data_IF_844315928924
#
_entry.id   IF_844315928924
#
_cell.length_a   1.000
_cell.length_b   1.000
_cell.length_c   1.000
_cell.angle_alpha   90.00
_cell.angle_beta   90.00
_cell.angle_gamma   90.00
#
_symmetry.space_group_name_H-M   'P 1'
#
loop_
_entity.id
_entity.type
_entity.pdbx_description
1 polymer ?
#
# COMPACT_ATOMS: atom_id res chain seq x y z
N UNK A 1 -17.36 15.90 48.15
CA UNK A 1 -16.37 17.23 49.06
C UNK A 1 -15.95 17.59 47.31
N UNK A 2 -16.36 18.71 46.89
CA UNK A 2 -16.00 19.13 45.20
C UNK A 2 -14.15 19.57 45.47
N UNK A 3 -13.42 19.01 44.68
CA UNK A 3 -12.21 20.05 44.53
C UNK A 3 -12.38 20.98 43.82
N UNK A 4 -12.07 22.33 43.78
CA UNK A 4 -12.32 23.64 43.40
C UNK A 4 -11.24 23.99 42.66
N UNK A 5 -11.02 24.68 41.50
CA UNK A 5 -9.72 24.74 40.95
C UNK A 5 -9.19 25.93 41.91
N UNK A 6 -9.03 26.47 42.54
CA UNK A 6 -8.72 27.36 43.87
C UNK A 6 -7.89 26.75 44.83
N UNK A 7 -8.02 25.38 45.12
CA UNK A 7 -7.75 24.40 45.96
C UNK A 7 -6.47 23.55 44.93
N UNK A 8 -6.76 23.62 43.74
CA UNK A 8 -5.54 22.56 42.82
C UNK A 8 -4.66 23.58 42.95
N UNK A 9 -5.11 25.04 42.22
CA UNK A 9 -3.92 25.99 42.56
C UNK A 9 -3.33 26.51 43.56
N UNK A 10 -3.80 26.71 44.63
CA UNK A 10 -3.06 26.61 45.90
C UNK A 10 -1.86 25.16 46.61
N UNK A 11 -2.71 23.61 46.09
CA UNK A 11 -1.77 22.83 46.23
C UNK A 11 -0.69 22.82 44.98
N UNK A 12 -0.70 23.09 44.55
CA UNK A 12 -0.01 23.18 43.10
C UNK A 12 1.47 24.26 43.69
N UNK A 13 0.78 25.42 43.74
CA UNK A 13 1.83 26.51 44.42
C UNK A 13 2.81 26.14 45.16
N UNK A 14 2.33 25.56 46.79
CA UNK A 14 2.70 24.83 47.57
C UNK A 14 3.98 23.45 47.42
N UNK A 15 3.66 22.70 46.36
CA UNK A 15 4.36 21.69 46.22
C UNK A 15 5.27 22.87 44.77
N UNK A 16 5.24 23.80 44.28
CA UNK A 16 6.16 24.28 43.46
C UNK A 16 7.19 25.46 44.10
N UNK A 17 6.74 25.52 45.41
CA UNK A 17 7.04 26.75 46.17
C UNK A 17 8.44 25.86 47.13
N UNK A 18 8.43 24.48 47.17
CA UNK A 18 8.96 23.60 48.28
C UNK A 18 9.64 22.59 47.28
N UNK A 19 11.23 23.16 48.01
CA UNK A 19 12.16 22.38 46.78
C UNK A 19 12.26 20.66 47.11
N UNK A 20 12.26 19.74 47.86
CA UNK A 20 12.12 18.58 48.27
C UNK A 20 10.73 18.11 47.50
N UNK A 21 10.03 18.83 47.97
CA UNK A 21 8.38 18.28 46.76
C UNK A 21 8.55 18.64 45.46
N UNK A 22 9.22 19.35 45.27
CA UNK A 22 9.15 20.00 43.67
C UNK A 22 10.24 18.60 42.97
N UNK A 23 11.35 18.53 43.69
CA UNK A 23 12.08 17.14 43.33
C UNK A 23 11.54 15.98 43.24
N UNK A 24 10.94 15.95 44.04
CA UNK A 24 10.40 14.42 44.42
C UNK A 24 8.99 14.23 43.30
N UNK A 25 8.14 14.93 43.44
CA UNK A 25 7.40 15.10 42.28
C UNK A 25 8.10 15.08 40.77
N UNK A 26 9.14 15.73 40.46
CA UNK A 26 9.84 16.07 39.17
C UNK A 26 10.21 14.60 38.78
N UNK A 27 11.18 14.03 39.89
CA UNK A 27 11.56 12.66 39.51
C UNK A 27 10.32 11.44 39.53
N UNK A 28 9.12 11.57 40.20
CA UNK A 28 7.95 10.71 40.40
C UNK A 28 7.29 10.59 38.26
N UNK A 29 6.98 12.27 38.04
CA UNK A 29 6.65 12.26 36.75
C UNK A 29 7.61 12.04 35.47
N UNK A 30 9.34 12.00 35.69
CA UNK A 30 10.11 11.44 34.87
C UNK A 30 10.44 9.89 35.00
N UNK A 31 10.08 9.04 36.10
CA UNK A 31 10.00 7.66 36.53
C UNK A 31 8.67 7.15 35.68
N UNK A 32 7.46 8.12 35.37
CA UNK A 32 6.05 7.60 34.63
C UNK A 32 6.00 8.09 33.19
N UNK A 33 6.99 9.25 33.19
CA UNK A 33 6.37 9.49 31.69
C UNK A 33 7.58 9.01 30.78
N UNK A 34 8.96 8.99 31.08
CA UNK A 34 10.05 8.39 30.36
C UNK A 34 10.24 6.85 30.00
N UNK A 35 9.66 6.49 30.32
CA UNK A 35 8.94 4.50 29.75
C UNK A 35 7.71 4.92 28.95
N UNK A 36 7.15 5.95 29.09
CA UNK A 36 5.53 5.98 28.25
C UNK A 36 5.85 6.49 26.92
N UNK A 37 6.76 7.48 26.83
CA UNK A 37 7.43 8.55 25.94
C UNK A 37 8.46 7.61 24.92
N UNK A 38 9.11 6.46 25.59
CA UNK A 38 9.80 5.58 25.10
C UNK A 38 9.27 4.63 24.38
N UNK A 39 8.00 4.00 24.70
CA UNK A 39 7.37 2.74 24.54
C UNK A 39 6.60 3.38 23.03
N UNK A 40 6.42 4.97 23.50
CA UNK A 40 5.60 5.66 22.24
C UNK A 40 6.31 5.44 20.56
N UNK A 41 7.34 6.42 21.20
CA UNK A 41 8.29 6.43 20.09
C UNK A 41 8.83 5.13 19.80
N UNK A 42 9.02 3.90 20.28
CA UNK A 42 9.40 2.51 19.53
C UNK A 42 8.18 2.29 18.93
N UNK A 43 6.93 2.71 19.22
CA UNK A 43 5.86 2.01 18.46
C UNK A 43 5.36 2.65 17.45
N UNK A 44 5.84 4.06 17.39
CA UNK A 44 5.83 5.28 15.88
C UNK A 44 6.89 4.71 14.89
N UNK A 45 8.42 3.99 15.07
CA UNK A 45 9.44 3.59 15.20
C UNK A 45 8.84 2.27 14.03
N UNK A 46 8.51 1.26 14.63
CA UNK A 46 8.26 0.15 14.11
C UNK A 46 7.18 0.18 13.58
N UNK A 47 5.82 1.44 13.38
CA UNK A 47 4.66 1.29 12.76
C UNK A 47 5.37 2.07 11.15
N UNK A 48 6.07 3.27 11.53
CA UNK A 48 6.84 4.01 10.38
C UNK A 48 7.87 2.70 9.48
N UNK A 49 8.37 2.19 10.40
CA UNK A 49 9.32 0.83 9.77
C UNK A 49 8.79 0.45 8.66
N UNK A 50 7.53 -0.37 9.18
CA UNK A 50 6.50 -1.68 8.65
C UNK A 50 5.74 -0.72 6.94
N UNK A 51 5.56 0.59 7.39
CA UNK A 51 4.77 1.26 6.42
C UNK A 51 5.50 1.19 5.41
N UNK A 52 7.03 2.27 5.44
CA UNK A 52 8.22 2.31 5.00
C UNK A 52 8.63 1.16 3.79
N UNK A 53 8.37 0.05 4.30
CA UNK A 53 9.19 -1.04 4.19
C UNK A 53 7.88 -1.67 2.96
N UNK A 54 6.72 -1.73 3.16
CA UNK A 54 5.48 -2.29 2.83
C UNK A 54 5.56 -0.72 1.31
N UNK A 55 5.55 0.28 1.35
CA UNK A 55 5.46 0.99 0.42
C UNK A 55 6.76 0.79 -0.73
N UNK A 56 8.28 0.58 0.21
CA UNK A 56 9.17 0.04 -1.13
C UNK A 56 8.38 -1.24 -1.89
N UNK A 57 7.96 -2.01 -0.94
CA UNK A 57 8.07 -3.63 -1.76
C UNK A 57 6.72 -3.10 -3.05
N UNK A 58 5.68 -2.18 -2.78
CA UNK A 58 5.29 -1.82 -3.66
C UNK A 58 5.57 -1.07 -4.81
N UNK A 59 6.07 0.01 -4.66
CA UNK A 59 7.23 0.58 -5.79
C UNK A 59 7.97 -0.18 -6.33
N UNK A 60 8.95 -1.03 -5.75
CA UNK A 60 9.48 -2.34 -6.39
C UNK A 60 8.77 -3.25 -7.19
N UNK A 61 7.38 -3.42 -7.21
CA UNK A 61 6.96 -4.23 -7.72
C UNK A 61 6.32 -3.61 -9.42
N UNK A 62 6.17 -2.38 -8.55
CA UNK A 62 4.69 -2.07 -9.93
C UNK A 62 6.42 -0.97 -10.84
N UNK A 63 6.96 -0.45 -10.03
CA UNK A 63 7.99 0.21 -10.52
C UNK A 63 9.44 -0.26 -11.30
N UNK A 64 9.77 -0.91 -10.93
CA UNK A 64 10.99 -1.58 -11.17
C UNK A 64 12.40 -1.04 -10.31
N UNK A 65 12.03 0.09 -9.19
CA UNK A 65 12.71 0.73 -7.93
C UNK A 65 13.66 -0.57 -7.57
N UNK A 66 15.28 0.03 -7.78
CA UNK A 66 16.05 -1.30 -7.27
C UNK A 66 15.90 -1.15 -5.19
N UNK A 67 15.91 -2.21 -5.14
CA UNK A 67 15.37 -2.49 -3.47
C UNK A 67 17.12 -2.70 -3.22
N UNK A 68 17.29 -2.44 -1.65
CA UNK A 68 18.26 -2.09 -0.94
C UNK A 68 19.22 -3.73 -0.88
N UNK A 69 20.30 -4.01 -0.86
CA UNK A 69 20.83 -5.36 -0.76
C UNK A 69 20.48 -5.90 0.35
N UNK A 70 20.58 -4.35 1.65
CA UNK A 70 20.27 -5.65 3.39
C UNK A 70 18.87 -5.88 3.33
N UNK A 71 17.89 -6.03 2.05
CA UNK A 71 16.77 -6.74 2.35
C UNK A 71 17.06 -8.22 2.07
N UNK A 72 16.57 -9.30 2.38
CA UNK A 72 16.77 -10.90 2.78
C UNK A 72 16.67 -11.37 0.89
N UNK A 73 17.32 -12.08 0.68
CA UNK A 73 17.38 -12.97 -0.42
C UNK A 73 15.76 -13.14 -0.57
N UNK A 74 15.25 -13.93 -0.32
CA UNK A 74 13.97 -14.67 -0.10
C UNK A 74 12.90 -13.32 -0.34
N UNK A 75 12.62 -11.90 0.47
CA UNK A 75 12.27 -10.85 -0.43
C UNK A 75 12.39 -10.36 -1.54
N UNK A 76 13.53 -10.30 -2.12
CA UNK A 76 13.58 -10.12 -3.20
C UNK A 76 13.03 -10.95 -4.56
N UNK A 77 13.54 -12.07 -3.80
CA UNK A 77 12.61 -13.46 -5.07
C UNK A 77 11.18 -13.37 -5.16
N UNK A 78 10.68 -12.56 -4.41
CA UNK A 78 9.00 -12.28 -4.00
C UNK A 78 8.65 -11.27 -5.00
N UNK A 79 9.41 -10.57 -5.45
CA UNK A 79 9.15 -9.20 -5.97
C UNK A 79 9.69 -9.02 -7.15
N UNK A 80 10.57 -10.08 -7.46
CA UNK A 80 10.91 -10.74 -9.03
C UNK A 80 9.55 -11.73 -9.43
N UNK A 81 9.18 -12.27 -8.71
CA UNK A 81 7.89 -13.25 -8.99
C UNK A 81 7.13 -12.52 -9.10
N UNK A 82 6.80 -11.33 -8.40
CA UNK A 82 5.45 -10.42 -8.65
C UNK A 82 5.58 -9.67 -9.92
N UNK A 83 6.98 -9.27 -10.40
CA UNK A 83 6.79 -8.67 -11.59
C UNK A 83 6.57 -9.56 -12.71
N UNK A 84 7.08 -10.84 -12.45
CA UNK A 84 6.55 -12.00 -13.86
C UNK A 84 5.64 -12.17 -13.46
N UNK A 85 4.88 -11.60 -12.46
CA UNK A 85 3.06 -12.06 -12.57
C UNK A 85 2.40 -10.85 -13.34
N UNK A 86 2.91 -9.60 -13.03
CA UNK A 86 2.61 -8.19 -14.17
C UNK A 86 3.07 -8.26 -15.19
N UNK A 87 4.25 -8.93 -15.62
CA UNK A 87 4.58 -8.79 -16.93
C UNK A 87 3.53 -9.83 -17.80
N UNK A 88 2.91 -10.59 -17.43
CA UNK A 88 1.89 -11.92 -17.47
C UNK A 88 0.79 -10.86 -17.44
N UNK A 89 0.28 -10.48 -16.64
CA UNK A 89 -0.80 -9.62 -16.67
C UNK A 89 -1.33 -8.33 -17.92
N UNK A 90 -0.45 -7.42 -17.61
CA UNK A 90 0.00 -6.52 -18.72
C UNK A 90 -0.30 -7.01 -20.15
N UNK A 91 0.22 -8.22 -20.50
CA UNK A 91 -0.03 -8.73 -21.87
C UNK A 91 -1.46 -9.17 -21.85
N UNK A 92 -1.64 -9.52 -20.96
CA UNK A 92 -3.61 -10.09 -20.95
C UNK A 92 -4.24 -9.07 -20.79
N UNK A 93 -3.89 -7.76 -20.12
CA UNK A 93 -4.72 -6.74 -20.42
C UNK A 93 -4.76 -5.92 -22.17
N UNK A 94 -3.71 -5.85 -22.30
CA UNK A 94 -3.19 -5.46 -23.90
C UNK A 94 -4.24 -6.28 -24.74
N UNK A 95 -3.71 -7.57 -24.68
CA UNK A 95 -4.68 -8.56 -25.45
C UNK A 95 -6.24 -7.97 -25.25
N UNK A 96 -6.50 -7.80 -24.35
CA UNK A 96 -8.44 -7.73 -24.05
C UNK A 96 -8.03 -6.27 -24.43
N UNK A 97 -7.34 -5.46 -24.29
CA UNK A 97 -7.78 -3.84 -24.65
C UNK A 97 -7.59 -3.73 -26.11
N UNK A 98 -6.51 -4.71 -26.78
CA UNK A 98 -6.70 -4.38 -28.45
C UNK A 98 -7.98 -4.95 -29.19
N UNK A 99 -9.06 -5.40 -28.01
CA UNK A 99 -10.42 -6.16 -28.78
C UNK A 99 -11.34 -5.16 -28.43
N UNK A 100 -11.13 -4.11 -27.30
CA UNK A 100 -11.92 -3.39 -26.67
C UNK A 100 -12.11 -2.00 -27.17
N UNK A 101 -13.56 -1.38 -27.88
CA UNK A 101 -14.05 -0.07 -28.73
C UNK A 101 -14.19 0.98 -27.32
N UNK A 102 -14.12 1.56 -28.18
CA UNK A 102 -14.85 3.39 -27.12
C UNK A 102 -14.33 3.65 -26.14
N UNK A 103 -13.07 2.85 -25.78
CA UNK A 103 -12.03 3.91 -24.40
C UNK A 103 -12.96 2.97 -23.06
N UNK A 104 -13.44 1.66 -23.00
CA UNK A 104 -13.83 1.12 -22.30
C UNK A 104 -12.88 0.25 -21.75
N UNK A 105 -11.87 0.16 -21.78
CA UNK A 105 -10.46 -0.81 -21.85
C UNK A 105 -10.03 -0.76 -20.09
N UNK A 106 -9.83 -1.72 -20.29
CA UNK A 106 -9.13 -2.21 -18.59
C UNK A 106 -8.21 -1.35 -17.98
N UNK A 107 -7.52 -0.94 -16.77
CA UNK A 107 -6.45 -0.09 -16.47
C UNK A 107 -5.89 -1.31 -15.73
N UNK A 108 -4.59 -1.54 -16.44
CA UNK A 108 -3.51 -1.92 -15.69
C UNK A 108 -3.46 -2.36 -14.62
N UNK A 109 -2.95 -0.98 -14.24
CA UNK A 109 -2.62 -0.65 -12.63
C UNK A 109 -3.65 -0.77 -11.86
N UNK A 110 -4.71 -0.99 -11.76
CA UNK A 110 -6.11 -1.81 -10.93
C UNK A 110 -5.89 -2.94 -10.78
N UNK A 111 -5.90 -3.35 -11.88
CA UNK A 111 -5.80 -5.43 -12.45
C UNK A 111 -4.66 -5.90 -11.90
N UNK A 112 -3.35 -4.95 -11.33
CA UNK A 112 -2.02 -5.49 -10.76
C UNK A 112 -2.47 -5.08 -9.13
N UNK A 113 -2.96 -4.12 -8.96
CA UNK A 113 -3.51 -3.44 -7.46
C UNK A 113 -4.27 -4.76 -6.42
N UNK A 114 -5.03 -5.28 -7.70
CA UNK A 114 -5.89 -6.74 -7.27
C UNK A 114 -5.17 -7.75 -6.86
N UNK A 115 -4.80 -7.99 -8.11
CA UNK A 115 -3.61 -9.14 -7.88
C UNK A 115 -2.62 -9.07 -6.73
N UNK A 116 -1.92 -8.46 -7.30
CA UNK A 116 -0.62 -7.88 -5.53
C UNK A 116 -0.96 -8.24 -4.24
N UNK A 117 -2.44 -8.02 -4.43
CA UNK A 117 -3.30 -7.76 -2.91
C UNK A 117 -3.73 -9.34 -2.50
N UNK A 118 -4.06 -9.89 -3.23
CA UNK A 118 -4.30 -11.32 -3.41
C UNK A 118 -3.50 -11.92 -2.89
N UNK A 119 -2.14 -11.92 -4.19
CA UNK A 119 -1.48 -13.06 -4.20
C UNK A 119 0.32 -12.81 -3.84
N UNK A 120 0.50 -11.11 -3.12
CA UNK A 120 1.42 -11.24 -2.88
C UNK A 120 2.40 -12.29 -1.85
N UNK A 121 3.78 -12.68 -2.41
CA UNK A 121 4.71 -13.48 -1.54
C UNK A 121 4.66 -14.83 -2.22
N UNK A 122 3.42 -15.13 -3.20
CA UNK A 122 2.78 -16.05 -3.79
C UNK A 122 4.09 -16.41 -5.48
N UNK A 123 3.98 -17.69 -5.57
CA UNK A 123 4.70 -17.72 -7.44
C UNK A 123 4.08 -17.32 -7.87
N UNK A 124 4.95 -16.89 -9.37
CA UNK A 124 4.04 -16.47 -10.47
C UNK A 124 2.94 -17.21 -11.04
N UNK A 125 1.97 -16.64 -11.77
CA UNK A 125 1.30 -17.45 -11.78
C UNK A 125 1.24 -18.34 -13.69
N UNK A 126 1.37 -19.06 -14.00
CA UNK A 126 0.99 -19.59 -15.63
C UNK A 126 0.46 -18.24 -16.36
N UNK A 127 0.96 -18.22 -17.61
CA UNK A 127 0.12 -17.00 -18.40
C UNK A 127 -1.55 -17.21 -18.94
N UNK A 128 -1.60 -19.04 -18.56
CA UNK A 128 -3.33 -19.02 -18.31
C UNK A 128 -3.97 -18.69 -17.30
N UNK A 129 -3.05 -18.48 -16.25
CA UNK A 129 -3.95 -18.09 -14.56
C UNK A 129 -3.79 -16.41 -15.18
N UNK A 130 -2.89 -16.06 -15.04
CA UNK A 130 -2.98 -14.51 -15.44
C UNK A 130 -4.07 -14.26 -16.46
N UNK A 131 -4.64 -14.78 -17.70
CA UNK A 131 -5.54 -14.82 -18.66
C UNK A 131 -6.74 -14.70 -18.01
N UNK A 132 -6.90 -16.05 -17.20
CA UNK A 132 -8.06 -16.27 -16.63
C UNK A 132 -8.67 -15.24 -15.20
N UNK A 133 -7.41 -15.21 -14.52
CA UNK A 133 -7.87 -13.57 -13.77
C UNK A 133 -7.92 -12.61 -14.11
N UNK A 134 -7.48 -12.01 -15.27
CA UNK A 134 -8.03 -10.74 -15.93
C UNK A 134 -9.77 -10.74 -16.71
N UNK A 135 -10.15 -12.61 -17.13
CA UNK A 135 -11.51 -12.37 -17.75
C UNK A 135 -12.58 -12.07 -16.55
N UNK A 136 -12.16 -12.14 -14.88
CA UNK A 136 -12.69 -11.53 -14.15
C UNK A 136 -12.98 -10.20 -13.99
N UNK A 137 -12.81 -9.13 -14.57
CA UNK A 137 -12.96 -7.78 -14.90
C UNK A 137 -13.69 -7.23 -16.34
N UNK A 138 -13.87 -7.87 -17.20
CA UNK A 138 -15.13 -7.93 -17.95
C UNK A 138 -15.93 -8.94 -18.58
N UNK A 139 -16.76 -8.18 -19.23
CA UNK A 139 -17.97 -8.97 -20.00
C UNK A 139 -18.12 -9.11 -21.58
N UNK A 140 -17.88 -9.69 -22.00
CA UNK A 140 -17.67 -10.20 -23.80
C UNK A 140 -19.42 -9.81 -24.21
N UNK A 141 -18.99 -9.04 -25.17
CA UNK A 141 -20.92 -8.91 -25.68
C UNK A 141 -20.31 -9.25 -27.46
N UNK A 142 -21.31 -9.65 -28.37
CA UNK A 142 -21.16 -9.91 -29.98
C UNK A 142 -22.00 -8.42 -30.63
N UNK A 143 -21.07 -7.55 -31.24
CA UNK A 143 -21.89 -6.68 -31.92
C UNK A 143 -21.44 -7.06 -33.50
N UNK A 144 -22.17 -6.56 -34.22
CA UNK A 144 -22.20 -6.41 -35.35
C UNK A 144 -21.88 -5.07 -36.04
N UNK A 145 -21.02 -4.86 -37.29
CA UNK A 145 -20.17 -3.84 -37.92
C UNK A 145 -21.08 -3.85 -39.27
N UNK A 146 -21.14 -3.03 -39.51
CA UNK A 146 -21.44 -2.44 -41.24
C UNK A 146 -20.15 -2.58 -41.87
N UNK A 147 -19.57 -2.89 -42.40
CA UNK A 147 -18.25 -2.16 -43.05
C UNK A 147 -18.12 -2.29 -44.80
N UNK A 148 -18.00 -1.11 -45.23
CA UNK A 148 -18.46 -0.34 -46.54
C UNK A 148 -17.32 -0.59 -47.36
N UNK A 149 -16.87 -1.64 -47.73
CA UNK A 149 -15.63 -1.91 -49.18
C UNK A 149 -16.10 -1.11 -50.17
N UNK A 150 -14.99 -0.10 -50.21
CA UNK A 150 -14.80 0.72 -51.87
C UNK A 150 -14.26 -0.53 -52.62
N UNK A 151 -15.34 -0.46 -54.17
CA UNK A 151 -14.83 -1.62 -54.74
C UNK A 151 -13.91 -1.04 -55.62
N UNK A 152 -12.96 -1.32 -56.36
CA UNK A 152 -11.75 -0.71 -57.46
C UNK A 152 -12.62 0.25 -58.88
N UNK A 153 -13.67 0.85 -58.55
CA UNK A 153 -14.56 1.11 -59.35
C UNK A 153 -14.95 2.93 -58.63
N UNK A 154 -14.66 2.91 -57.07
CA UNK A 154 -15.15 3.94 -56.37
C UNK A 154 -16.98 3.32 -55.87
N UNK A 155 -17.55 2.32 -56.19
CA UNK A 155 -18.45 2.21 -55.79
C UNK A 155 -18.61 1.28 -53.91
N UNK A 156 -19.21 1.71 -53.32
CA UNK A 156 -19.44 1.70 -51.72
C UNK A 156 -20.83 0.31 -51.35
#
# INVERSE_FOLDING_TARGET
>A
MAVSAGMIAKAAATVLSNEKLRKGVGWTLVAILSPIIVLIALLCSIGSGGADHNNQAVAAAFYGVSYSTEVPAEFRYHIEEMRTAFSLLDSAVASVNGQTESGNGLDPIRIKAVFYALCFGEDAPSARAASRFVECFYTWETRTRTVDIENDDGTV
#
